data_IF_933832601977
#
_entry.id   IF_933832601977
#
_cell.length_a   1.000
_cell.length_b   1.000
_cell.length_c   1.000
_cell.angle_alpha   90.00
_cell.angle_beta   90.00
_cell.angle_gamma   90.00
#
_symmetry.space_group_name_H-M   'P 1'
#
loop_
_entity.id
_entity.type
_entity.pdbx_description
1 polymer ?
#
# COMPACT_ATOMS: atom_id res chain seq x y z
N UNK A 1 -33.03 -41.64 13.96
CA UNK A 1 -31.31 -42.22 13.17
C UNK A 1 -30.65 -41.06 12.97
N UNK A 2 -29.32 -40.72 13.60
CA UNK A 2 -28.64 -39.49 12.72
C UNK A 2 -27.84 -40.03 10.95
N UNK A 3 -28.79 -39.69 10.29
CA UNK A 3 -28.28 -39.43 8.93
C UNK A 3 -26.80 -39.06 8.80
N UNK A 4 -25.61 -39.59 8.37
CA UNK A 4 -24.15 -39.06 8.17
C UNK A 4 -23.95 -39.17 6.96
N UNK A 5 -23.89 -37.36 6.85
CA UNK A 5 -23.56 -36.91 5.29
C UNK A 5 -22.17 -37.45 4.70
N UNK A 6 -22.53 -38.37 3.43
CA UNK A 6 -21.76 -39.05 2.72
C UNK A 6 -20.70 -37.99 2.03
N UNK A 7 -19.45 -37.55 2.50
CA UNK A 7 -18.80 -36.61 1.49
C UNK A 7 -18.16 -37.19 0.42
N UNK A 8 -18.69 -36.01 -0.32
CA UNK A 8 -18.62 -36.68 -2.01
C UNK A 8 -16.42 -36.16 -2.38
N UNK A 9 -16.29 -37.65 -2.53
CA UNK A 9 -14.74 -37.54 -2.76
C UNK A 9 -14.15 -36.49 -3.94
N UNK A 10 -14.92 -36.30 -4.64
CA UNK A 10 -14.61 -35.11 -5.94
C UNK A 10 -14.91 -33.54 -4.96
N UNK A 11 -15.16 -33.14 -3.73
CA UNK A 11 -14.65 -31.96 -3.36
C UNK A 11 -13.26 -31.97 -3.49
N UNK A 12 -13.35 -30.70 -4.19
CA UNK A 12 -11.94 -30.26 -4.41
C UNK A 12 -11.55 -29.49 -2.89
N UNK A 13 -10.91 -29.68 -2.36
CA UNK A 13 -10.13 -29.10 -1.01
C UNK A 13 -10.85 -27.77 -0.63
N UNK A 14 -11.30 -27.02 0.53
CA UNK A 14 -12.07 -26.10 0.13
C UNK A 14 -10.53 -24.68 0.45
N UNK A 15 -10.44 -23.66 -0.61
CA UNK A 15 -9.90 -22.96 -1.20
C UNK A 15 -9.39 -22.07 0.24
N UNK A 16 -7.61 -22.64 0.67
CA UNK A 16 -6.95 -21.70 1.71
C UNK A 16 -7.19 -19.99 1.80
N UNK A 17 -8.15 -19.95 3.23
CA UNK A 17 -8.43 -18.33 3.30
C UNK A 17 -7.05 -17.61 3.13
N UNK A 18 -6.51 -16.52 2.09
CA UNK A 18 -5.31 -16.12 1.27
C UNK A 18 -5.03 -15.38 2.78
N UNK A 19 -3.95 -15.72 3.12
CA UNK A 19 -3.60 -15.02 4.55
C UNK A 19 -3.71 -13.55 4.30
N UNK A 20 -3.76 -12.14 5.10
CA UNK A 20 -3.66 -10.91 4.89
C UNK A 20 -2.48 -10.60 4.10
N UNK A 21 -2.42 -9.86 3.08
CA UNK A 21 -0.43 -9.21 2.44
C UNK A 21 -0.10 -8.44 3.32
N UNK A 22 1.00 -8.54 4.40
CA UNK A 22 1.34 -7.86 4.58
C UNK A 22 2.52 -6.55 4.00
N UNK A 23 2.28 -5.75 3.69
CA UNK A 23 3.18 -4.57 2.60
C UNK A 23 3.66 -4.01 3.74
N UNK A 24 4.83 -3.56 3.79
CA UNK A 24 5.70 -2.84 4.37
C UNK A 24 6.05 -1.38 3.30
N UNK A 25 5.43 -0.17 3.98
CA UNK A 25 5.63 1.13 3.20
C UNK A 25 5.72 1.70 4.14
N UNK A 26 6.71 2.74 3.25
CA UNK A 26 7.56 3.59 3.75
C UNK A 26 7.11 4.94 3.44
N UNK A 27 6.31 5.78 5.05
CA UNK A 27 5.81 6.94 4.79
C UNK A 27 6.94 8.02 5.34
N UNK A 28 6.97 9.42 4.76
CA UNK A 28 7.85 10.24 4.73
C UNK A 28 6.64 11.39 4.77
N UNK A 29 7.63 12.76 5.62
CA UNK A 29 7.02 13.82 5.62
C UNK A 29 8.24 14.91 5.30
N UNK A 30 7.90 15.65 4.35
CA UNK A 30 9.35 16.57 3.46
C UNK A 30 8.82 17.69 3.26
N UNK A 31 9.33 18.67 3.86
CA UNK A 31 8.50 20.42 3.71
C UNK A 31 9.63 21.17 3.12
N UNK A 32 9.04 21.54 1.89
CA UNK A 32 9.74 22.44 1.15
C UNK A 32 10.09 23.60 1.47
N UNK A 33 10.91 24.65 1.02
CA UNK A 33 11.42 26.02 1.22
C UNK A 33 10.12 27.13 1.17
N UNK A 34 9.14 26.51 0.72
CA UNK A 34 7.94 27.97 0.15
C UNK A 34 6.53 27.36 1.41
N UNK A 35 7.62 26.62 2.35
CA UNK A 35 6.14 26.19 3.40
C UNK A 35 5.48 24.71 2.96
N UNK A 36 5.42 23.82 1.78
CA UNK A 36 4.47 23.09 1.85
C UNK A 36 4.75 21.90 2.14
N UNK A 37 4.45 21.04 1.97
CA UNK A 37 4.56 19.57 2.89
C UNK A 37 4.17 18.85 1.99
N UNK A 38 4.98 17.89 1.56
CA UNK A 38 4.94 16.72 0.58
C UNK A 38 4.86 15.72 0.99
N UNK A 39 4.21 14.89 0.94
CA UNK A 39 3.68 13.49 1.39
C UNK A 39 3.24 11.99 0.03
N UNK A 40 3.90 10.97 0.58
CA UNK A 40 3.04 9.94 -0.57
C UNK A 40 1.28 10.11 -0.57
N UNK A 41 1.16 9.92 -1.59
CA UNK A 41 1.23 9.28 -2.66
C UNK A 41 1.68 10.35 -3.73
N UNK A 42 1.54 11.76 -3.48
CA UNK A 42 2.15 13.13 -4.79
C UNK A 42 3.86 13.00 -4.79
N UNK A 43 4.41 12.29 -3.78
CA UNK A 43 5.65 12.58 -3.59
C UNK A 43 6.29 11.32 -3.50
N UNK A 44 7.66 11.16 -3.80
CA UNK A 44 9.12 9.97 -3.92
C UNK A 44 10.22 10.50 -2.98
N UNK A 45 10.52 9.85 -2.00
CA UNK A 45 11.67 9.98 -1.21
C UNK A 45 12.76 9.30 -2.38
N UNK A 46 13.92 10.08 -2.85
CA UNK A 46 15.05 8.93 -3.09
C UNK A 46 16.26 9.37 -2.38
N UNK A 47 16.67 8.15 -1.58
CA UNK A 47 17.83 8.72 -0.78
C UNK A 47 18.88 7.86 -1.54
N UNK A 48 20.25 8.77 -1.99
CA UNK A 48 21.12 8.84 -2.40
C UNK A 48 22.55 7.97 -2.04
N UNK A 49 23.45 7.63 -2.21
CA UNK A 49 24.82 7.08 -2.08
C UNK A 49 25.42 7.36 -0.97
N UNK A 50 25.55 8.91 -1.07
CA UNK A 50 26.00 10.39 -0.45
C UNK A 50 25.36 9.98 1.11
N UNK A 51 24.42 9.07 1.01
CA UNK A 51 23.81 9.06 2.63
C UNK A 51 22.42 10.55 2.29
N UNK A 52 22.56 11.57 1.89
CA UNK A 52 21.35 12.61 1.25
C UNK A 52 20.12 12.16 0.60
N UNK A 53 18.47 12.76 1.34
CA UNK A 53 17.98 12.02 0.79
C UNK A 53 17.43 13.56 -0.18
N UNK A 54 16.41 13.30 -1.15
CA UNK A 54 15.77 14.46 -1.92
C UNK A 54 14.31 13.97 -2.09
N UNK A 55 13.88 14.87 -2.34
CA UNK A 55 12.28 14.51 -2.37
C UNK A 55 11.85 14.85 -3.88
N UNK A 56 10.82 13.89 -4.47
CA UNK A 56 10.54 13.86 -5.76
C UNK A 56 9.17 14.56 -6.05
N UNK A 57 9.14 15.30 -6.74
CA UNK A 57 7.62 15.47 -6.98
C UNK A 57 7.46 15.42 -8.61
N UNK A 58 6.22 15.09 -9.66
CA UNK A 58 5.77 15.34 -10.41
C UNK A 58 5.27 16.69 -10.55
N UNK A 59 6.02 17.10 -12.11
CA UNK A 59 5.67 18.42 -12.52
C UNK A 59 4.48 18.41 -13.57
N UNK A 60 4.02 19.29 -14.64
CA UNK A 60 2.69 19.27 -15.23
C UNK A 60 3.27 18.14 -16.45
N UNK A 61 4.07 18.47 -16.80
CA UNK A 61 4.33 17.17 -18.25
C UNK A 61 4.66 15.71 -17.58
N UNK A 62 4.21 15.50 -16.08
CA UNK A 62 4.27 14.44 -15.57
C UNK A 62 5.99 14.18 -15.44
N UNK A 63 6.90 14.61 -15.64
CA UNK A 63 8.22 14.36 -15.14
C UNK A 63 8.89 14.60 -13.64
N UNK A 64 9.53 13.72 -13.31
CA UNK A 64 10.05 13.83 -11.90
C UNK A 64 10.86 14.94 -11.46
N UNK A 65 11.09 15.78 -10.61
CA UNK A 65 11.95 16.45 -10.32
C UNK A 65 11.78 16.37 -8.74
N UNK A 66 13.43 17.04 -8.30
CA UNK A 66 13.69 17.19 -6.91
C UNK A 66 13.12 18.64 -6.86
N UNK A 67 13.17 18.53 -5.66
CA UNK A 67 12.47 19.51 -4.21
C UNK A 67 13.61 20.23 -3.51
N UNK A 68 13.83 21.10 -3.41
CA UNK A 68 14.79 21.36 -2.30
C UNK A 68 13.93 22.06 -0.49
N UNK A 69 14.22 21.32 0.15
CA UNK A 69 13.61 21.39 1.38
C UNK A 69 14.31 20.46 2.69
N UNK A 70 13.59 20.18 3.47
CA UNK A 70 14.01 19.33 4.69
C UNK A 70 13.33 18.28 4.82
N UNK A 71 13.49 16.72 5.43
CA UNK A 71 12.99 15.86 5.62
C UNK A 71 12.78 16.22 7.37
N UNK A 72 11.31 16.08 7.76
CA UNK A 72 11.19 16.03 8.64
C UNK A 72 10.97 14.76 9.43
N UNK A 73 10.03 14.20 8.78
CA UNK A 73 10.26 12.38 9.45
C UNK A 73 10.41 11.49 7.94
N UNK A 74 10.74 10.28 8.57
CA UNK A 74 10.73 8.85 7.66
C UNK A 74 10.35 7.96 8.95
N UNK A 75 9.47 7.12 8.58
CA UNK A 75 8.52 6.10 9.24
C UNK A 75 8.47 4.82 8.06
N UNK A 76 8.70 3.38 8.50
CA UNK A 76 8.39 2.41 7.67
C UNK A 76 7.27 1.77 8.72
N UNK A 77 6.34 1.66 7.93
CA UNK A 77 4.88 1.36 8.28
C UNK A 77 4.22 -0.02 7.82
N UNK A 78 4.26 -1.13 8.69
CA UNK A 78 3.77 -2.38 8.04
C UNK A 78 2.63 -2.02 7.93
N UNK A 79 1.72 -1.99 6.80
CA UNK A 79 0.43 -2.06 6.75
C UNK A 79 -0.38 -3.76 6.18
N UNK A 80 -1.08 -3.95 6.67
CA UNK A 80 -1.95 -5.23 6.69
C UNK A 80 -3.19 -4.78 6.04
N UNK A 81 -2.84 -5.54 4.37
CA UNK A 81 -4.09 -5.44 3.60
C UNK A 81 -5.12 -6.00 4.40
N UNK A 82 -6.30 -6.28 4.14
CA UNK A 82 -7.01 -6.70 4.89
C UNK A 82 -8.15 -7.31 3.67
N UNK A 83 -7.58 -8.74 2.98
CA UNK A 83 -8.12 -9.56 1.90
C UNK A 83 -9.63 -9.16 1.67
N UNK A 84 -10.01 -8.80 1.18
CA UNK A 84 -11.83 -8.29 0.97
C UNK A 84 -12.14 -9.89 0.59
N UNK A 85 -12.31 -10.70 1.04
CA UNK A 85 -12.73 -11.77 0.67
C UNK A 85 -14.17 -11.55 0.36
N UNK A 86 -14.92 -10.87 -0.11
CA UNK A 86 -16.27 -11.50 -0.44
C UNK A 86 -17.11 -9.86 -0.20
N UNK A 87 -17.64 -9.25 -1.18
CA UNK A 87 -19.54 -9.00 -0.91
C UNK A 87 -19.24 -8.43 -2.59
N UNK A 88 -19.61 -9.17 -2.95
CA UNK A 88 -20.39 -9.19 -4.17
C UNK A 88 -21.83 -8.10 -4.30
N UNK A 89 -21.61 -7.23 -4.58
CA UNK A 89 -23.20 -6.13 -4.36
C UNK A 89 -23.73 -7.41 -5.10
N UNK A 90 -24.93 -7.63 -5.04
CA UNK A 90 -25.75 -8.40 -6.09
C UNK A 90 -26.83 -7.12 -6.17
N UNK A 91 -26.44 -6.46 -7.45
CA UNK A 91 -27.72 -5.74 -7.95
C UNK A 91 -29.03 -6.29 -7.96
N UNK A 92 -29.55 -6.51 -7.08
CA UNK A 92 -31.15 -6.56 -7.24
C UNK A 92 -31.90 -5.13 -8.44
N UNK A 93 -32.51 -6.01 -9.34
CA UNK A 93 -33.38 -5.26 -9.88
C UNK A 93 -34.15 -4.23 -9.14
#
# INVERSE_FOLDING_TARGET
>A
MKVKKIRNKNELPPKAKKLPEKKVVVRFDFEGVDGLKYRIPKARLKINENGGASCLIKDEEGKWKAIKGKLKSIKIVCETKKVNNGTRRTERN
#
